data_IF_236352863548
#
_entry.id   IF_236352863548
#
_cell.length_a   1.000
_cell.length_b   1.000
_cell.length_c   1.000
_cell.angle_alpha   90.00
_cell.angle_beta   90.00
_cell.angle_gamma   90.00
#
_symmetry.space_group_name_H-M   'P 1'
#
loop_
_entity.id
_entity.type
_entity.pdbx_description
1 polymer ?
#
# COMPACT_ATOMS: atom_id res chain seq x y z
N UNK A 1 3.70 -4.17 -12.86
CA UNK A 1 3.46 -5.22 -12.79
C UNK A 1 4.80 -5.79 -11.75
N UNK A 2 6.12 -5.29 -11.78
CA UNK A 2 7.33 -5.38 -10.88
C UNK A 2 6.59 -5.05 -9.58
N UNK A 3 5.40 -4.15 -9.21
CA UNK A 3 4.83 -4.43 -7.87
C UNK A 3 4.16 -5.13 -7.11
N UNK A 4 3.22 -5.39 -8.48
CA UNK A 4 2.03 -6.07 -8.13
C UNK A 4 2.27 -7.64 -8.16
N UNK A 5 3.23 -8.22 -8.89
CA UNK A 5 3.67 -9.88 -8.84
C UNK A 5 4.41 -10.59 -7.76
N UNK A 6 5.11 -9.95 -7.04
CA UNK A 6 5.67 -10.11 -5.70
C UNK A 6 4.81 -9.94 -4.49
N UNK A 7 3.64 -8.74 -4.67
CA UNK A 7 2.41 -8.53 -3.85
C UNK A 7 1.44 -10.04 -4.11
N UNK A 8 1.22 -9.99 -4.80
CA UNK A 8 0.45 -11.31 -5.31
C UNK A 8 1.07 -12.56 -4.37
N UNK A 9 1.84 -12.79 -4.71
CA UNK A 9 2.81 -14.24 -4.45
C UNK A 9 2.91 -14.18 -2.73
N UNK A 10 2.89 -12.77 -2.45
CA UNK A 10 2.70 -12.69 -0.52
C UNK A 10 1.42 -12.91 -0.38
N UNK A 11 0.94 -12.55 -0.94
CA UNK A 11 -1.18 -12.53 -0.22
C UNK A 11 -1.40 -13.59 -0.38
N UNK A 12 -1.24 -14.69 -1.89
CA UNK A 12 -1.36 -16.05 -1.70
C UNK A 12 -0.93 -16.99 -0.86
N UNK A 13 0.90 -16.93 -0.25
CA UNK A 13 1.64 -17.45 0.76
C UNK A 13 0.91 -16.93 2.53
N UNK A 14 0.10 -15.48 2.58
CA UNK A 14 -0.85 -15.44 3.47
C UNK A 14 -1.66 -14.29 3.65
N UNK A 15 -2.95 -15.51 2.88
CA UNK A 15 -4.38 -14.92 2.69
C UNK A 15 -5.16 -14.28 3.75
N UNK A 16 -4.71 -14.44 5.34
CA UNK A 16 -5.10 -13.20 6.07
C UNK A 16 -4.95 -12.07 6.15
N UNK A 17 -3.70 -11.29 5.31
CA UNK A 17 -3.81 -10.27 4.75
C UNK A 17 -4.57 -9.44 4.54
N UNK A 18 -5.79 -10.03 3.87
CA UNK A 18 -6.88 -9.29 3.64
C UNK A 18 -8.10 -9.43 4.30
N UNK A 19 -7.97 -9.59 5.90
CA UNK A 19 -8.63 -9.17 6.91
C UNK A 19 -8.34 -7.87 7.36
N UNK A 20 -7.67 -7.02 6.27
CA UNK A 20 -7.27 -5.76 6.61
C UNK A 20 -8.22 -4.75 6.24
N UNK A 21 -9.14 -5.59 4.96
CA UNK A 21 -10.33 -4.82 4.62
C UNK A 21 -11.47 -4.52 5.54
N UNK A 22 -11.64 -5.08 6.28
CA UNK A 22 -12.31 -4.74 7.26
C UNK A 22 -12.33 -4.19 8.22
N UNK A 23 -13.12 -2.57 8.23
CA UNK A 23 -13.06 -1.48 8.58
C UNK A 23 -12.71 -1.59 10.30
N UNK A 24 -12.94 -2.60 10.88
CA UNK A 24 -13.10 -2.71 12.51
C UNK A 24 -11.35 -2.75 12.86
N UNK A 25 -10.43 -3.04 12.14
CA UNK A 25 -9.16 -3.01 12.45
C UNK A 25 -9.04 -2.06 12.37
N UNK A 26 -9.21 -0.71 11.78
CA UNK A 26 -8.89 0.70 11.68
C UNK A 26 -9.49 1.19 13.44
N UNK A 27 -10.93 1.10 13.42
CA UNK A 27 -11.22 1.62 14.62
C UNK A 27 -10.76 0.53 16.36
N UNK A 28 -10.16 -0.54 16.14
CA UNK A 28 -9.79 -1.20 17.04
C UNK A 28 -8.13 -0.42 17.09
N UNK A 29 -7.53 -0.39 15.92
CA UNK A 29 -6.24 0.18 15.87
C UNK A 29 -5.86 1.87 16.77
N UNK A 30 -7.16 2.68 16.68
CA UNK A 30 -7.55 3.99 16.70
C UNK A 30 -7.64 3.91 17.98
N UNK A 31 -8.14 2.48 19.13
CA UNK A 31 -8.92 2.82 20.04
C UNK A 31 -7.87 2.48 21.05
N UNK A 32 -6.89 1.32 20.71
CA UNK A 32 -6.18 0.67 21.49
C UNK A 32 -4.54 1.70 21.34
N UNK A 33 -4.15 2.14 20.18
CA UNK A 33 -2.43 3.34 20.18
C UNK A 33 -2.87 4.43 19.84
N UNK A 34 -4.25 5.01 20.35
CA UNK A 34 -4.16 6.49 20.27
C UNK A 34 -3.47 7.44 19.51
N UNK A 35 -2.13 7.95 20.72
CA UNK A 35 -1.32 9.12 20.23
C UNK A 35 -0.75 8.62 18.35
N UNK A 36 -0.47 6.87 18.43
CA UNK A 36 0.59 7.19 17.34
C UNK A 36 -0.45 6.75 16.27
N UNK A 37 -2.07 6.48 16.24
CA UNK A 37 -2.77 6.25 15.28
C UNK A 37 -3.15 7.92 14.66
N UNK A 38 -3.58 8.80 15.79
CA UNK A 38 -3.27 10.08 15.60
C UNK A 38 -2.33 10.55 14.43
N UNK A 39 -0.97 10.46 14.77
CA UNK A 39 0.47 10.45 14.25
C UNK A 39 0.18 9.95 12.59
N UNK A 40 -0.57 8.45 12.30
CA UNK A 40 -0.75 7.88 11.38
C UNK A 40 -1.44 8.45 10.44
N UNK A 41 -2.41 8.85 10.62
CA UNK A 41 -3.75 9.79 10.20
C UNK A 41 -3.01 10.47 9.57
N UNK A 42 -2.29 11.27 10.74
CA UNK A 42 -1.77 12.67 10.02
C UNK A 42 -0.75 12.60 8.67
N UNK A 43 -0.06 11.01 8.86
CA UNK A 43 0.97 10.90 7.64
C UNK A 43 0.16 10.64 6.26
N UNK A 44 -1.30 9.70 6.30
CA UNK A 44 -1.87 9.87 5.24
C UNK A 44 -2.96 10.56 4.87
N UNK A 45 -3.17 11.97 5.65
CA UNK A 45 -3.35 13.09 5.40
C UNK A 45 -2.55 14.43 4.47
N UNK A 46 -1.14 14.01 4.98
CA UNK A 46 -0.26 14.78 4.41
C UNK A 46 0.23 13.99 2.83
N UNK A 47 -0.07 12.85 2.91
CA UNK A 47 0.31 11.88 1.21
C UNK A 47 -1.22 12.39 0.35
N UNK A 48 -1.93 12.48 1.24
CA UNK A 48 -3.37 12.78 0.46
C UNK A 48 -2.83 14.15 -0.16
N UNK A 49 -2.29 14.91 0.47
CA UNK A 49 -1.94 16.54 -0.07
C UNK A 49 -1.09 16.61 -1.02
N UNK A 50 -0.12 15.78 -1.16
CA UNK A 50 1.07 15.21 -2.17
C UNK A 50 0.60 15.08 -3.33
N UNK A 51 -0.40 14.62 -3.21
CA UNK A 51 -1.43 13.49 -4.14
C UNK A 51 -1.59 14.87 -5.17
N UNK A 52 -2.34 15.99 -4.80
CA UNK A 52 -3.26 17.48 -4.99
C UNK A 52 -2.40 17.54 -6.33
N UNK A 53 -0.62 17.92 -5.13
CA UNK A 53 0.47 18.85 -6.01
C UNK A 53 0.69 17.80 -7.41
N UNK A 54 0.92 16.65 -7.43
CA UNK A 54 1.16 15.54 -8.38
C UNK A 54 0.29 15.81 -9.35
N UNK A 55 -1.11 15.52 -9.19
CA UNK A 55 -2.48 15.81 -10.26
C UNK A 55 -2.40 17.29 -10.96
N UNK A 56 -1.94 18.15 -10.05
CA UNK A 56 -1.60 19.48 -10.86
C UNK A 56 -0.74 19.56 -11.49
N UNK A 57 0.25 18.75 -11.36
CA UNK A 57 1.43 18.82 -12.43
C UNK A 57 1.49 18.04 -13.87
N UNK A 58 0.67 17.20 -13.39
CA UNK A 58 -0.47 15.61 -15.06
C UNK A 58 -1.27 16.84 -15.52
N UNK A 59 -1.65 17.90 -15.34
CA UNK A 59 -2.87 18.22 -15.56
C UNK A 59 -2.82 18.57 -17.27
N UNK A 60 -1.61 18.69 -18.14
CA UNK A 60 -1.52 18.76 -19.46
C UNK A 60 -1.99 17.61 -20.11
N UNK A 61 -2.27 16.71 -19.41
CA UNK A 61 -2.04 15.14 -20.31
C UNK A 61 -3.93 14.56 -20.26
N UNK A 62 -4.48 15.39 -19.47
CA UNK A 62 -5.94 15.73 -19.51
C UNK A 62 -6.64 14.58 -18.90
N UNK A 63 -7.73 14.88 -18.33
CA UNK A 63 -8.54 13.90 -17.24
C UNK A 63 -8.64 12.46 -17.48
N UNK A 64 -9.25 12.13 -18.34
CA UNK A 64 -9.53 10.87 -19.22
C UNK A 64 -7.90 9.92 -18.92
N UNK A 65 -6.90 10.27 -19.76
CA UNK A 65 -5.75 9.03 -19.91
C UNK A 65 -5.46 8.72 -18.51
N UNK A 66 -5.10 9.96 -17.34
CA UNK A 66 -5.07 9.88 -15.60
C UNK A 66 -5.80 8.89 -15.19
N UNK A 67 -7.28 9.01 -15.58
CA UNK A 67 -8.01 8.22 -14.75
C UNK A 67 -8.02 6.37 -15.33
N UNK A 68 -8.06 6.51 -16.70
CA UNK A 68 -7.41 4.96 -16.96
C UNK A 68 -6.17 4.25 -16.56
N UNK A 69 -5.08 5.23 -16.80
CA UNK A 69 -3.60 4.62 -16.32
C UNK A 69 -3.67 4.24 -14.57
N UNK A 70 -4.60 5.15 -13.93
CA UNK A 70 -5.31 4.86 -12.57
C UNK A 70 -5.39 3.47 -12.39
N UNK A 71 -6.81 3.40 -12.35
CA UNK A 71 -7.51 2.09 -12.27
C UNK A 71 -7.51 1.20 -12.81
N UNK A 72 -6.56 0.87 -14.24
CA UNK A 72 -6.16 -0.25 -14.25
C UNK A 72 -5.24 -0.48 -14.06
N UNK A 73 -3.67 0.00 -13.96
CA UNK A 73 -2.34 -0.45 -13.70
C UNK A 73 -1.99 0.14 -12.48
N UNK A 74 -2.32 1.46 -11.98
CA UNK A 74 -1.38 2.17 -10.98
C UNK A 74 -1.97 1.45 -9.38
N UNK A 75 -3.80 2.07 -9.63
CA UNK A 75 -4.32 1.51 -8.33
C UNK A 75 -4.10 -0.05 -7.69
N UNK A 76 -4.16 -1.15 -8.84
CA UNK A 76 -4.31 -2.52 -8.83
C UNK A 76 -2.78 -3.08 -8.34
N UNK A 77 -1.71 -2.21 -8.52
CA UNK A 77 -0.53 -2.61 -8.63
C UNK A 77 -0.09 -2.26 -7.42
N UNK A 78 -0.60 -1.03 -6.49
CA UNK A 78 -0.27 -0.54 -5.56
C UNK A 78 -1.05 -1.15 -4.37
N UNK A 79 -1.84 -1.44 -4.53
CA UNK A 79 -2.74 -2.37 -3.58
C UNK A 79 -2.14 -3.58 -3.16
N UNK A 80 -1.99 -4.50 -4.38
CA UNK A 80 -1.35 -5.87 -4.30
C UNK A 80 -0.19 -5.29 -3.71
N UNK A 81 0.74 -4.11 -3.85
CA UNK A 81 2.32 -4.31 -3.65
C UNK A 81 2.32 -4.11 -1.91
N UNK A 82 1.12 -3.38 -0.99
CA UNK A 82 1.14 -3.04 0.40
C UNK A 82 0.38 -4.19 0.73
N UNK A 83 -0.32 -4.96 0.11
CA UNK A 83 -1.12 -6.21 0.94
C UNK A 83 0.13 -7.25 0.86
N UNK A 84 0.78 -7.29 -0.28
CA UNK A 84 1.84 -8.20 -0.64
C UNK A 84 2.91 -7.73 1.22
N UNK A 85 2.86 -6.88 1.12
CA UNK A 85 4.01 -5.99 2.21
C UNK A 85 3.59 -6.28 3.63
N UNK A 86 2.67 -6.41 3.99
CA UNK A 86 1.57 -6.51 4.99
C UNK A 86 1.87 -8.28 5.54
N UNK A 87 1.20 -9.05 4.13
CA UNK A 87 1.29 -10.64 4.73
C UNK A 87 2.76 -10.93 4.54
N UNK A 88 3.82 -10.45 4.55
CA UNK A 88 5.17 -10.82 4.78
C UNK A 88 5.29 -9.77 6.05
N UNK A 89 4.74 -8.93 7.02
CA UNK A 89 5.09 -8.76 8.05
C UNK A 89 4.35 -9.70 9.05
N UNK A 90 3.07 -9.96 8.84
CA UNK A 90 2.34 -10.73 9.51
C UNK A 90 3.72 -11.80 9.55
N UNK A 91 3.95 -12.79 8.80
CA UNK A 91 4.84 -14.12 8.98
C UNK A 91 6.49 -13.79 9.37
N UNK A 92 6.69 -12.28 8.73
CA UNK A 92 8.22 -11.83 9.60
C UNK A 92 8.29 -10.68 10.13
N UNK A 93 7.88 -10.55 11.17
CA UNK A 93 8.11 -9.01 11.92
C UNK A 93 9.51 -7.98 11.87
N UNK A 94 10.43 -8.87 11.23
CA UNK A 94 11.51 -8.31 11.12
C UNK A 94 12.04 -7.43 10.04
N UNK A 95 11.23 -8.39 8.65
CA UNK A 95 11.02 -7.46 7.48
C UNK A 95 10.61 -5.87 7.46
N UNK A 96 9.91 -5.40 8.48
CA UNK A 96 10.19 -3.91 8.35
C UNK A 96 10.78 -2.84 8.18
N UNK A 97 12.13 -3.46 8.29
CA UNK A 97 13.53 -3.16 8.02
C UNK A 97 13.51 -2.53 6.23
N UNK A 98 13.07 -3.58 5.30
CA UNK A 98 13.46 -3.14 4.06
C UNK A 98 11.84 -3.94 3.39
N UNK A 99 10.65 -3.94 3.78
CA UNK A 99 10.11 -4.89 3.56
C UNK A 99 9.01 -5.03 1.60
N UNK A 100 9.94 -3.76 1.40
CA UNK A 100 9.46 -3.45 -0.32
C UNK A 100 10.65 -4.58 -1.10
N UNK A 101 11.74 -4.43 -0.63
CA UNK A 101 12.85 -5.06 -1.09
C UNK A 101 12.67 -6.33 -1.09
N UNK A 102 12.80 -6.68 0.92
CA UNK A 102 11.84 -8.23 0.75
C UNK A 102 11.11 -8.91 0.24
N UNK A 103 10.40 -8.13 0.04
CA UNK A 103 8.92 -8.67 -0.94
C UNK A 103 9.47 -9.52 -2.91
N UNK A 104 10.53 -8.51 -2.82
CA UNK A 104 10.89 -8.94 -4.42
C UNK A 104 11.77 -10.05 -3.90
N UNK A 105 11.64 -10.82 -5.06
CA UNK A 105 12.35 -12.21 -5.34
C UNK A 105 13.78 -12.33 -5.24
N UNK A 106 14.77 -13.27 -4.83
CA UNK A 106 16.05 -12.63 -4.92
C UNK A 106 17.29 -12.62 -5.92
N UNK A 107 16.49 -12.62 -7.03
CA UNK A 107 16.69 -12.45 -8.47
C UNK A 107 16.59 -10.95 -8.71
N UNK A 108 15.57 -10.32 -7.97
CA UNK A 108 15.29 -9.20 -8.85
C UNK A 108 16.02 -7.91 -7.75
N UNK A 109 17.00 -8.65 -6.33
CA UNK A 109 17.88 -7.69 -6.05
C UNK A 109 19.02 -7.44 -6.21
#
# INVERSE_FOLDING_TARGET
LILAGPGLRSIIANPEVLHALNPMWAVHFFLEYKTVSFIALGAVVLSITGVEALYADMGHFGKFPIRLAWFTVVLPSLTLNYFGQGALLLKNPEAIKNPFFLLAPDWAL
#
